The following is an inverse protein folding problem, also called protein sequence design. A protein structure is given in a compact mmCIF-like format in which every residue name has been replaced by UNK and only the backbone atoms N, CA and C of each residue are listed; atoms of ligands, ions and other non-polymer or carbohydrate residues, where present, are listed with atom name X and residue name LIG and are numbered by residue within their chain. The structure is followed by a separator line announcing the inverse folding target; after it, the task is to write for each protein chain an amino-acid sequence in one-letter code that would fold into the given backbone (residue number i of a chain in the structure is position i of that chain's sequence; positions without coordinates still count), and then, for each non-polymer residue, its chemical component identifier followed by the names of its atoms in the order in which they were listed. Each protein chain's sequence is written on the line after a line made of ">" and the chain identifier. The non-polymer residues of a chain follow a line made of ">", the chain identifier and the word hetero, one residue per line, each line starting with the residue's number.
data_IF_408613488012
#
_entry.id   IF_408613488012
#
_cell.length_a   1.000
_cell.length_b   1.000
_cell.length_c   1.000
_cell.angle_alpha   90.00
_cell.angle_beta   90.00
_cell.angle_gamma   90.00
#
_symmetry.space_group_name_H-M   'P 1'
#
loop_
_entity.id
_entity.type
_entity.pdbx_description
1 polymer ?
#
# COMPACT_ATOMS: atom_id res chain seq x y z
N UNK A 1 5.26 14.12 19.50
CA UNK A 1 4.80 15.79 19.08
C UNK A 1 4.57 16.12 18.18
N UNK A 2 5.14 15.27 16.79
CA UNK A 2 4.80 15.34 15.20
C UNK A 2 3.33 15.00 15.26
N UNK A 3 2.64 14.40 15.75
CA UNK A 3 1.17 13.93 15.04
C UNK A 3 0.33 14.92 16.05
N UNK A 4 0.48 15.82 16.84
CA UNK A 4 -0.09 16.44 17.25
C UNK A 4 -0.43 17.63 16.98
N UNK A 5 1.18 18.37 15.66
CA UNK A 5 1.11 19.47 14.76
C UNK A 5 0.04 18.80 13.31
N UNK A 6 0.52 17.68 12.97
CA UNK A 6 0.08 16.92 11.53
C UNK A 6 -0.91 17.03 11.57
N UNK A 7 -2.07 16.73 12.53
CA UNK A 7 -3.39 16.54 12.19
C UNK A 7 -3.83 18.00 11.83
N UNK A 8 -3.82 18.63 13.22
CA UNK A 8 -4.38 20.23 12.77
C UNK A 8 -4.32 20.88 11.37
N UNK A 9 -2.79 20.72 11.21
CA UNK A 9 -2.40 21.20 9.42
C UNK A 9 -3.20 20.76 8.50
N UNK A 10 -3.28 19.48 8.39
CA UNK A 10 -3.77 18.66 7.83
C UNK A 10 -5.55 18.92 7.43
N UNK A 11 -6.16 19.10 8.76
CA UNK A 11 -7.70 19.74 8.91
C UNK A 11 -7.72 20.94 8.08
N UNK A 12 -7.04 21.56 8.68
CA UNK A 12 -6.94 23.21 7.84
C UNK A 12 -6.46 23.29 6.52
N UNK A 13 -5.94 22.29 6.07
CA UNK A 13 -5.36 22.61 4.70
C UNK A 13 -6.78 21.79 4.22
N UNK A 14 -7.52 20.28 4.91
CA UNK A 14 -8.55 20.10 4.05
C UNK A 14 -9.54 21.25 4.08
N UNK A 15 -10.03 21.78 5.54
CA UNK A 15 -11.12 23.01 5.30
C UNK A 15 -10.73 24.11 4.30
N UNK A 16 -9.77 24.66 4.21
CA UNK A 16 -9.25 25.62 3.42
C UNK A 16 -9.47 25.02 1.65
N UNK A 17 -9.42 24.06 1.88
CA UNK A 17 -9.77 23.36 0.29
C UNK A 17 -11.03 22.64 -0.47
N UNK A 18 -11.40 22.77 0.64
CA UNK A 18 -13.23 22.30 0.37
C UNK A 18 -13.97 23.56 0.35
N UNK A 19 -13.41 24.93 1.03
CA UNK A 19 -14.01 26.44 0.59
C UNK A 19 -13.19 26.79 -0.54
N UNK A 20 -12.23 26.36 -1.02
CA UNK A 20 -11.63 27.03 -2.42
C UNK A 20 -12.58 26.09 -3.93
N UNK A 21 -12.89 24.70 -3.58
CA UNK A 21 -13.08 24.08 -4.82
C UNK A 21 -14.08 23.17 -4.66
N UNK A 22 -15.14 22.56 -5.40
CA UNK A 22 -16.19 21.79 -5.47
C UNK A 22 -15.55 20.56 -5.60
N UNK A 23 -14.53 20.33 -6.85
CA UNK A 23 -14.26 19.24 -7.12
C UNK A 23 -13.39 18.40 -6.01
N UNK A 24 -12.11 19.31 -5.16
CA UNK A 24 -11.01 18.82 -4.28
C UNK A 24 -12.54 18.02 -3.46
N UNK A 25 -13.18 18.47 -3.03
CA UNK A 25 -14.26 18.24 -2.04
C UNK A 25 -14.90 16.66 -2.11
N UNK A 26 -15.55 16.61 -3.59
CA UNK A 26 -15.83 15.84 -4.12
C UNK A 26 -14.62 14.25 -4.51
N UNK A 27 -13.26 14.66 -4.44
CA UNK A 27 -12.23 13.99 -5.08
C UNK A 27 -11.63 13.18 -3.46
N UNK A 28 -11.96 13.94 -2.50
CA UNK A 28 -11.42 13.95 -0.92
C UNK A 28 -12.39 13.16 -0.26
N UNK A 29 -13.64 13.34 -0.94
CA UNK A 29 -15.07 12.33 -0.41
C UNK A 29 -14.48 11.09 -1.07
N UNK A 30 -14.37 11.08 -2.30
CA UNK A 30 -14.10 10.03 -2.87
C UNK A 30 -13.17 8.84 -2.52
N UNK A 31 -11.82 9.74 -2.18
CA UNK A 31 -10.70 9.14 -0.96
C UNK A 31 -11.28 8.41 0.11
N UNK A 32 -12.24 9.51 0.95
CA UNK A 32 -12.97 8.78 2.47
C UNK A 32 -13.40 7.91 1.88
N UNK A 33 -14.16 7.47 1.39
CA UNK A 33 -15.30 6.30 0.52
C UNK A 33 -14.36 5.63 0.53
N UNK A 34 -13.41 5.30 -0.63
CA UNK A 34 -12.83 4.18 -0.59
C UNK A 34 -11.69 3.52 0.18
N UNK A 35 -11.01 4.55 1.28
CA UNK A 35 -10.50 4.25 2.54
C UNK A 35 -11.43 3.54 3.77
N UNK A 36 -12.67 4.03 3.30
CA UNK A 36 -13.60 3.58 4.19
C UNK A 36 -13.63 1.78 3.60
N UNK A 37 -14.02 1.73 2.70
CA UNK A 37 -14.50 0.76 1.59
C UNK A 37 -13.20 -0.51 1.89
N UNK A 38 -11.85 -0.32 1.78
CA UNK A 38 -10.72 -0.71 2.34
C UNK A 38 -10.79 -1.04 3.62
N UNK A 39 -10.77 -0.63 4.45
CA UNK A 39 -11.06 -0.59 5.82
C UNK A 39 -12.18 -1.87 6.33
N UNK A 40 -13.33 -1.56 5.81
CA UNK A 40 -14.26 -2.72 5.70
C UNK A 40 -13.97 -3.98 4.97
N UNK A 41 -12.93 -3.95 3.72
CA UNK A 41 -12.69 -5.16 2.99
C UNK A 41 -11.64 -6.04 4.07
N UNK A 42 -10.71 -5.28 4.99
CA UNK A 42 -9.57 -5.88 5.73
C UNK A 42 -10.11 -6.34 7.06
N UNK A 43 -11.31 -5.85 7.42
CA UNK A 43 -12.16 -6.37 8.94
C UNK A 43 -13.10 -7.70 8.12
N UNK A 44 -13.53 -7.46 7.00
CA UNK A 44 -13.91 -8.76 6.12
C UNK A 44 -13.04 -9.87 6.25
N UNK A 45 -11.79 -9.90 5.14
CA UNK A 45 -10.13 -10.71 5.10
C UNK A 45 -10.22 -11.16 6.93
N UNK A 46 -10.00 -10.23 7.56
CA UNK A 46 -9.94 -11.03 9.21
C UNK A 46 -10.78 -11.59 10.05
N UNK A 47 -12.08 -11.52 9.50
CA UNK A 47 -13.42 -12.07 9.88
C UNK A 47 -12.65 -13.78 9.35
N UNK A 48 -12.49 -14.05 8.37
CA UNK A 48 -11.95 -15.43 7.93
C UNK A 48 -10.66 -15.49 8.32
N UNK A 49 -10.01 -15.17 8.41
CA UNK A 49 -8.42 -15.45 8.92
C UNK A 49 -8.69 -16.28 10.25
N UNK A 50 -9.34 -15.30 11.33
CA UNK A 50 -9.87 -15.55 12.86
C UNK A 50 -8.46 -16.33 13.72
N UNK A 51 -7.16 -15.78 13.48
CA UNK A 51 -6.00 -16.41 14.44
C UNK A 51 -5.84 -17.52 13.68
N UNK A 52 -5.75 -17.78 12.72
CA UNK A 52 -5.23 -18.51 11.55
C UNK A 52 -4.03 -17.62 11.54
N UNK A 53 -3.67 -16.61 10.89
CA UNK A 53 -2.48 -15.82 11.13
C UNK A 53 -1.46 -16.06 11.91
N UNK A 54 -1.77 -15.67 13.02
CA UNK A 54 -1.19 -16.03 14.12
C UNK A 54 -0.37 -17.47 14.11
N UNK A 55 -1.68 -18.52 14.14
CA UNK A 55 -1.29 -19.67 14.20
C UNK A 55 0.17 -20.62 12.98
N UNK A 56 -0.40 -19.88 11.48
CA UNK A 56 0.75 -19.99 10.68
C UNK A 56 1.69 -19.38 10.41
N UNK A 57 1.88 -17.84 11.36
CA UNK A 57 2.94 -17.46 11.24
C UNK A 57 4.22 -18.20 12.53
N UNK A 58 3.96 -18.87 13.49
CA UNK A 58 4.88 -19.31 14.58
C UNK A 58 5.09 -20.93 13.56
N UNK A 59 4.31 -21.53 12.21
CA UNK A 59 5.03 -22.33 11.75
C UNK A 59 6.06 -22.25 10.45
N UNK A 60 5.94 -20.63 10.17
CA UNK A 60 6.50 -20.15 9.02
C UNK A 60 7.87 -19.78 9.08
N UNK A 61 8.49 -19.86 10.13
CA UNK A 61 9.88 -19.82 10.66
C UNK A 61 11.02 -20.34 10.00
N UNK A 62 11.30 -21.57 9.55
CA UNK A 62 12.26 -22.00 9.05
C UNK A 62 12.71 -21.61 7.41
N UNK A 63 12.18 -20.97 6.72
CA UNK A 63 12.88 -20.77 5.33
C UNK A 63 12.38 -19.35 4.53
N UNK A 64 13.33 -18.32 4.45
CA UNK A 64 13.28 -16.93 3.75
C UNK A 64 11.80 -17.43 2.46
N UNK A 65 11.89 -18.25 1.76
CA UNK A 65 11.24 -18.71 0.48
C UNK A 65 9.77 -18.76 1.07
N UNK A 66 9.17 -19.37 2.57
CA UNK A 66 8.13 -19.65 3.14
C UNK A 66 7.54 -18.58 3.34
N UNK A 67 8.35 -17.54 4.02
CA UNK A 67 8.03 -16.39 4.94
C UNK A 67 7.95 -15.55 3.95
N UNK A 68 8.42 -15.38 2.78
CA UNK A 68 8.07 -14.41 1.39
C UNK A 68 6.58 -14.78 0.95
N UNK A 69 6.29 -16.07 0.88
CA UNK A 69 4.99 -16.68 -0.04
C UNK A 69 4.48 -16.36 1.38
N UNK A 70 4.93 -16.37 2.77
CA UNK A 70 3.52 -16.10 3.35
C UNK A 70 3.24 -14.61 3.83
N UNK A 71 4.22 -14.01 3.28
CA UNK A 71 3.89 -11.93 3.59
C UNK A 71 3.07 -12.11 2.27
N UNK A 72 3.42 -12.47 1.06
CA UNK A 72 2.56 -12.38 -0.11
C UNK A 72 1.07 -12.43 -0.28
N UNK A 73 0.54 -13.89 0.02
CA UNK A 73 -0.31 -14.33 0.36
C UNK A 73 -1.52 -13.75 1.49
N UNK A 74 -0.58 -13.81 2.52
CA UNK A 74 -1.31 -12.65 3.32
C UNK A 74 -1.98 -11.25 2.83
N UNK A 75 -0.85 -10.47 2.37
CA UNK A 75 -1.31 -9.17 2.40
C UNK A 75 -2.14 -9.17 1.01
N UNK A 76 -2.02 -10.20 0.21
CA UNK A 76 -2.65 -9.90 -1.13
C UNK A 76 -4.22 -10.40 -0.49
N UNK A 77 -4.20 -11.19 0.66
CA UNK A 77 -5.91 -11.13 0.92
C UNK A 77 -6.36 -10.53 2.26
N UNK A 78 -5.51 -10.13 2.84
CA UNK A 78 -6.03 -8.87 4.07
C UNK A 78 -5.93 -7.65 2.94
N UNK A 79 -5.58 -7.30 1.94
CA UNK A 79 -5.00 -6.18 1.45
C UNK A 79 -4.40 -4.87 1.87
N UNK A 80 -3.53 -5.76 2.95
CA UNK A 80 -2.86 -4.51 3.62
C UNK A 80 -1.42 -4.64 4.74
N UNK A 81 -0.57 -4.53 3.51
CA UNK A 81 0.49 -4.41 3.73
C UNK A 81 1.17 -4.04 5.22
N UNK A 82 0.57 -3.13 5.79
CA UNK A 82 1.24 -2.29 7.14
C UNK A 82 0.33 -3.09 8.12
N UNK A 83 -0.59 -3.74 8.17
CA UNK A 83 -1.51 -5.05 9.15
C UNK A 83 -0.21 -5.88 9.23
N UNK A 84 0.04 -6.68 7.87
CA UNK A 84 0.90 -7.48 8.38
C UNK A 84 2.49 -7.24 8.77
N UNK A 85 2.88 -6.32 8.31
CA UNK A 85 4.27 -5.62 8.79
C UNK A 85 4.10 -5.69 10.15
N UNK A 86 2.96 -4.77 11.03
CA UNK A 86 2.55 -3.93 12.12
C UNK A 86 2.63 -5.85 13.26
N UNK A 87 1.98 -6.47 12.63
CA UNK A 87 2.00 -8.37 13.02
C UNK A 87 3.33 -8.98 13.46
N UNK A 88 3.98 -8.66 12.04
CA UNK A 88 5.39 -9.34 12.02
C UNK A 88 6.52 -8.48 13.04
N UNK A 89 6.18 -7.56 13.55
CA UNK A 89 6.95 -6.23 14.36
C UNK A 89 6.79 -7.30 15.90
N UNK A 90 5.30 -7.41 15.90
CA UNK A 90 4.84 -7.55 16.95
C UNK A 90 5.43 -8.89 17.91
N UNK A 91 5.29 -10.10 16.73
CA UNK A 91 5.87 -11.19 16.89
C UNK A 91 6.98 -10.97 17.15
N UNK A 92 7.72 -10.62 15.93
CA UNK A 92 9.74 -10.66 16.28
C UNK A 92 9.74 -10.40 18.13
N UNK A 93 9.13 -8.87 18.35
CA UNK A 93 9.62 -8.53 19.54
C UNK A 93 9.15 -9.27 20.60
N UNK A 94 8.42 -10.38 20.48
CA UNK A 94 7.69 -11.59 21.08
C UNK A 94 8.71 -12.18 21.36
N UNK A 95 9.91 -12.85 20.60
CA UNK A 95 10.68 -13.67 19.97
C UNK A 95 10.09 -14.83 19.26
N UNK A 96 8.91 -14.95 18.51
CA UNK A 96 7.69 -15.80 18.33
C UNK A 96 8.55 -16.14 16.78
N UNK A 97 8.76 -15.48 16.28
CA UNK A 97 9.88 -15.24 14.55
C UNK A 97 10.88 -14.78 15.16
N UNK A 98 11.90 -15.13 13.83
CA UNK A 98 13.35 -14.43 13.40
C UNK A 98 13.38 -13.25 13.03
N UNK A 99 14.16 -12.47 12.81
CA UNK A 99 14.62 -11.13 12.19
C UNK A 99 14.68 -11.57 10.63
N UNK A 100 14.74 -12.58 10.37
CA UNK A 100 15.18 -13.06 8.68
C UNK A 100 14.12 -13.38 7.99
N UNK A 101 13.10 -14.23 8.95
CA UNK A 101 11.41 -14.77 8.61
C UNK A 101 10.81 -13.43 8.61
N UNK A 102 11.37 -12.38 9.61
CA UNK A 102 10.44 -11.31 9.49
C UNK A 102 10.62 -10.54 8.54
N UNK A 103 11.47 -10.19 7.90
CA UNK A 103 12.14 -9.51 6.48
C UNK A 103 11.57 -10.94 5.14
N UNK A 104 11.85 -11.17 5.12
CA UNK A 104 10.84 -12.43 4.43
C UNK A 104 9.54 -12.30 4.01
N UNK A 105 8.78 -12.16 5.51
CA UNK A 105 7.70 -11.60 5.50
C UNK A 105 6.99 -10.05 4.67
N UNK A 106 7.90 -9.44 5.05
CA UNK A 106 7.73 -7.81 4.92
C UNK A 106 7.82 -7.48 3.28
N UNK A 107 9.05 -8.51 2.84
CA UNK A 107 9.17 -8.81 1.36
C UNK A 107 8.23 -8.70 0.27
N UNK A 108 7.83 -10.12 1.09
CA UNK A 108 6.37 -10.74 0.55
C UNK A 108 4.98 -10.11 0.57
N UNK A 109 4.75 -8.94 1.86
CA UNK A 109 3.63 -8.30 1.24
C UNK A 109 3.93 -7.01 0.72
N UNK A 110 5.50 -6.91 0.34
CA UNK A 110 5.21 -5.13 -0.57
C UNK A 110 4.56 -6.10 -1.79
N UNK A 111 4.85 -7.26 -2.65
CA UNK A 111 4.91 -8.09 -3.66
C UNK A 111 3.15 -8.36 -3.56
N UNK A 112 2.55 -8.28 -2.22
CA UNK A 112 1.08 -9.03 -1.87
C UNK A 112 0.29 -7.50 -2.37
N UNK A 113 0.75 -6.36 -1.68
CA UNK A 113 0.56 -4.51 -2.06
C UNK A 113 0.20 -5.06 -3.69
N UNK A 114 0.66 -5.34 -4.76
CA UNK A 114 0.56 -5.28 -6.01
C UNK A 114 -0.97 -5.93 -6.39
N UNK A 115 -1.74 -6.42 -5.93
CA UNK A 115 -2.91 -6.88 -6.03
C UNK A 115 -3.99 -5.64 -5.96
N UNK A 116 -3.72 -4.63 -5.29
CA UNK A 116 -4.43 -3.54 -4.94
C UNK A 116 -4.28 -2.52 -6.81
N UNK A 117 -3.57 -2.89 -7.35
CA UNK A 117 -3.41 -1.85 -8.26
C UNK A 117 -4.31 -2.94 -9.20
N UNK A 118 -4.21 -4.12 -9.72
CA UNK A 118 -5.02 -4.78 -10.72
C UNK A 118 -6.63 -4.95 -9.83
N UNK A 119 -7.02 -4.46 -8.59
CA UNK A 119 -8.05 -4.15 -8.34
C UNK A 119 -8.82 -3.07 -8.83
N UNK A 120 -8.03 -2.11 -8.84
CA UNK A 120 -8.47 -0.80 -8.88
C UNK A 120 -8.59 -0.55 -10.46
N UNK A 121 -7.58 -1.25 -11.48
CA UNK A 121 -7.31 -0.91 -12.63
C UNK A 121 -8.18 -1.76 -13.47
N UNK A 122 -8.24 -3.06 -12.97
CA UNK A 122 -9.00 -4.00 -13.50
C UNK A 122 -10.68 -3.81 -13.38
N UNK A 123 -11.04 -3.92 -12.04
CA UNK A 123 -11.98 -3.95 -11.66
C UNK A 123 -12.62 -2.60 -11.65
N UNK A 124 -11.90 -1.84 -10.42
CA UNK A 124 -12.32 -0.26 -9.78
C UNK A 124 -12.84 0.48 -11.38
N UNK A 125 -12.49 0.62 -12.24
CA UNK A 125 -12.77 1.49 -13.28
C UNK A 125 -13.34 1.35 -14.31
N UNK A 126 -13.78 -0.16 -14.30
CA UNK A 126 -14.05 -0.71 -15.81
C UNK A 126 -16.00 -1.58 -15.02
N UNK A 127 -16.20 -1.30 -13.45
CA UNK A 127 -17.23 -1.81 -13.16
C UNK A 127 -18.40 -0.73 -13.17
N UNK A 128 -19.47 -0.57 -13.71
CA UNK A 128 -20.59 -0.25 -13.47
C UNK A 128 -21.51 0.01 -12.03
N UNK A 129 -21.37 0.76 -11.60
CA UNK A 129 -21.16 1.80 -9.90
C UNK A 129 -23.18 0.69 -9.59
N UNK A 130 -23.72 1.31 -10.30
CA UNK A 130 -25.25 1.34 -10.55
C UNK A 130 -25.51 -0.50 -10.48
N UNK A 131 -24.77 -1.24 -10.97
CA UNK A 131 -25.28 -2.59 -11.34
C UNK A 131 -24.78 -3.62 -10.67
N UNK A 132 -23.51 -3.05 -9.81
CA UNK A 132 -22.94 -4.45 -9.14
C UNK A 132 -22.96 -3.43 -7.83
N UNK A 133 -21.67 -2.07 -7.78
CA UNK A 133 -21.79 -1.64 -6.24
C UNK A 133 -22.70 -1.60 -5.39
N UNK A 134 -23.46 -0.89 -5.91
CA UNK A 134 -25.10 -0.49 -5.25
C UNK A 134 -25.88 -2.16 -4.89
N UNK A 135 -25.72 -2.75 -5.43
CA UNK A 135 -26.33 -3.91 -4.89
C UNK A 135 -25.48 -4.70 -4.11
N UNK A 136 -23.87 -4.84 -3.53
CA UNK A 136 -23.33 -4.62 -2.65
C UNK A 136 -23.38 -4.19 -1.91
N UNK A 137 -23.39 -3.40 -1.43
CA UNK A 137 -23.77 -2.37 -0.30
C UNK A 137 -25.10 -2.56 0.40
N UNK A 138 -26.04 -2.65 -0.56
CA UNK A 138 -27.20 -3.63 0.19
C UNK A 138 -27.27 -4.57 0.87
N UNK A 139 -26.57 -5.80 0.18
CA UNK A 139 -26.54 -6.96 0.65
C UNK A 139 -25.36 -6.85 1.64
N UNK A 140 -24.31 -6.25 1.70
CA UNK A 140 -23.41 -5.95 2.53
C UNK A 140 -23.76 -5.58 3.93
N UNK A 141 -24.58 -4.55 3.93
CA UNK A 141 -25.20 -3.70 5.25
C UNK A 141 -26.27 -4.89 5.86
N UNK A 142 -27.19 -5.68 4.97
CA UNK A 142 -27.70 -6.60 5.77
C UNK A 142 -27.23 -7.51 6.46
N UNK A 143 -26.22 -7.95 5.77
CA UNK A 143 -24.88 -8.91 6.53
C UNK A 143 -24.40 -8.55 7.99
N UNK A 144 -23.87 -7.27 7.65
CA UNK A 144 -23.11 -7.10 8.90
C UNK A 144 -24.24 -6.99 9.99
N UNK A 145 -25.57 -6.83 9.78
CA UNK A 145 -26.54 -7.07 11.18
C UNK A 145 -26.65 -8.40 11.53
N UNK A 146 -26.19 -8.91 10.61
CA UNK A 146 -26.39 -11.10 11.05
C UNK A 146 -25.03 -11.39 12.57
N UNK A 147 -25.73 -12.27 13.62
CA UNK A 147 -25.02 -12.65 14.61
C UNK A 147 -23.53 -13.58 14.30
N UNK A 148 -24.13 -14.09 13.45
CA UNK A 148 -22.91 -15.07 13.17
C UNK A 148 -21.69 -13.74 12.26
N UNK A 149 -20.72 -14.75 13.09
CA UNK A 149 -19.24 -14.24 12.85
C UNK A 149 -18.70 -14.31 11.24
N UNK A 150 -19.23 -15.15 10.48
CA UNK A 150 -18.91 -15.37 9.20
C UNK A 150 -19.47 -14.36 7.97
N UNK A 151 -20.88 -14.53 8.49
CA UNK A 151 -21.90 -13.66 7.53
C UNK A 151 -21.36 -12.13 7.57
N UNK A 152 -21.36 -11.79 8.95
CA UNK A 152 -20.49 -10.16 9.26
C UNK A 152 -19.27 -9.88 8.38
N UNK A 153 -18.56 -11.31 7.99
CA UNK A 153 -17.44 -11.11 7.85
C UNK A 153 -17.47 -11.11 6.01
N UNK A 154 -18.65 -11.75 5.48
CA UNK A 154 -18.99 -11.69 4.59
C UNK A 154 -19.69 -9.78 3.97
N UNK A 155 -20.33 -10.00 4.69
CA UNK A 155 -21.26 -8.43 4.89
C UNK A 155 -19.80 -7.18 4.60
N UNK A 156 -18.64 -7.57 5.78
CA UNK A 156 -17.54 -6.48 5.46
C UNK A 156 -17.02 -6.18 4.17
N UNK A 157 -16.90 -7.80 3.77
CA UNK A 157 -16.23 -7.89 2.22
C UNK A 157 -16.88 -7.17 1.12
N UNK A 158 -18.27 -7.50 0.91
CA UNK A 158 -19.34 -6.71 0.06
C UNK A 158 -19.58 -4.85 0.30
N UNK A 159 -19.38 -4.61 1.58
CA UNK A 159 -19.23 -3.17 2.20
C UNK A 159 -18.21 -2.48 1.58
N UNK A 160 -17.10 -3.13 1.82
CA UNK A 160 -15.83 -3.11 1.32
C UNK A 160 -15.63 -3.02 -0.34
N UNK A 161 -16.19 -3.96 -0.66
CA UNK A 161 -15.77 -3.35 -2.76
C UNK A 161 -17.16 -2.79 -3.16
N UNK A 162 -18.58 -2.64 -2.12
CA UNK A 162 -19.01 -1.55 -2.94
C UNK A 162 -18.83 0.02 -2.61
N UNK A 163 -18.53 0.33 -1.79
CA UNK A 163 -17.40 1.66 -0.92
C UNK A 163 -16.39 1.66 -1.63
N UNK A 164 -15.82 0.80 -2.23
CA UNK A 164 -14.27 1.23 -3.01
C UNK A 164 -14.30 1.71 -4.44
N UNK A 165 -15.83 0.66 -5.03
CA UNK A 165 -16.16 0.93 -5.87
C UNK A 165 -16.79 2.62 -6.27
N UNK A 166 -17.68 2.45 -5.39
CA UNK A 166 -18.28 4.02 -4.88
C UNK A 166 -17.28 5.54 -5.00
N UNK A 167 -15.87 5.31 -4.02
CA UNK A 167 -15.08 6.13 -3.97
C UNK A 167 -14.05 6.48 -5.14
N UNK A 168 -14.40 5.06 -6.26
CA UNK A 168 -13.65 5.42 -7.45
C UNK A 168 -14.26 6.16 -8.22
N UNK A 169 -15.63 6.24 -7.81
CA UNK A 169 -16.62 6.43 -8.95
C UNK A 169 -16.40 8.20 -8.84
N UNK A 170 -16.41 8.64 -7.36
CA UNK A 170 -16.20 9.64 -6.92
C UNK A 170 -14.99 10.87 -7.59
N UNK A 171 -13.54 9.74 -6.92
CA UNK A 171 -13.07 10.33 -7.49
C UNK A 171 -12.20 10.53 -8.98
N UNK A 172 -13.34 9.82 -9.78
CA UNK A 172 -13.52 9.99 -11.32
C UNK A 172 -14.07 10.95 -11.60
N UNK A 173 -15.26 11.55 -11.02
CA UNK A 173 -16.03 12.34 -11.22
C UNK A 173 -15.59 13.78 -11.17
N UNK A 174 -14.98 13.99 -9.97
CA UNK A 174 -14.33 15.13 -9.19
C UNK A 174 -12.46 15.31 -10.51
N UNK A 175 -12.05 14.19 -10.87
CA UNK A 175 -10.77 14.90 -11.66
C UNK A 175 -11.79 15.11 -13.13
N UNK A 176 -12.80 14.53 -13.87
CA UNK A 176 -13.31 14.70 -14.76
C UNK A 176 -13.92 16.67 -15.19
N UNK A 177 -14.17 16.39 -13.78
CA UNK A 177 -14.63 17.77 -13.42
C UNK A 177 -13.50 19.01 -13.59
N UNK A 178 -12.34 18.26 -12.96
CA UNK A 178 -11.34 19.29 -12.55
C UNK A 178 -11.25 20.00 -14.01
N UNK A 179 -10.64 18.79 -15.20
CA UNK A 179 -10.40 19.10 -16.61
C UNK A 179 -10.52 20.47 -16.92
N UNK A 180 -11.99 21.25 -16.92
CA UNK A 180 -12.33 22.25 -17.41
C UNK A 180 -11.90 23.64 -16.85
N UNK A 181 -11.49 23.83 -15.07
CA UNK A 181 -10.70 24.53 -14.95
C UNK A 181 -9.43 24.59 -14.97
N UNK A 182 -8.46 23.83 -15.09
CA UNK A 182 -6.49 23.89 -15.07
C UNK A 182 -6.37 21.82 -15.65
N UNK A 183 -6.02 22.87 -16.28
CA UNK A 183 -4.95 21.58 -17.27
C UNK A 183 -3.17 21.28 -16.52
N UNK A 184 -3.40 19.93 -15.63
CA UNK A 184 -2.83 19.79 -14.64
C UNK A 184 -1.12 19.23 -15.70
N UNK A 185 -1.54 18.39 -16.81
CA UNK A 185 -0.22 18.29 -17.86
C UNK A 185 0.45 19.33 -17.94
N UNK A 186 0.14 20.74 -18.37
CA UNK A 186 0.87 21.58 -18.49
C UNK A 186 1.99 22.35 -17.68
N UNK A 187 1.96 21.67 -16.62
CA UNK A 187 3.08 21.51 -15.02
C UNK A 187 4.00 20.40 -14.99
N UNK A 188 3.77 19.58 -15.97
CA UNK A 188 3.91 18.03 -15.71
C UNK A 188 5.95 18.28 -16.34
N UNK A 189 6.46 18.26 -15.19
CA UNK A 189 8.33 18.08 -15.57
C UNK A 189 8.62 16.53 -16.17
N UNK A 190 9.26 16.34 -17.02
CA UNK A 190 10.10 15.44 -17.85
C UNK A 190 11.40 14.94 -17.51
N UNK A 191 10.99 13.52 -17.50
CA UNK A 191 12.72 13.63 -17.61
C UNK A 191 12.86 13.00 -16.22
N UNK A 192 14.03 12.58 -15.24
CA UNK A 192 14.39 12.07 -13.88
C UNK A 192 13.88 13.27 -13.40
N UNK A 193 14.23 14.53 -13.58
CA UNK A 193 13.11 15.53 -12.60
C UNK A 193 12.35 15.37 -12.40
N UNK A 194 11.09 15.12 -13.15
CA UNK A 194 10.00 14.89 -13.08
C UNK A 194 10.13 13.81 -12.60
N UNK A 195 10.53 12.71 -12.59
CA UNK A 195 10.73 11.46 -12.62
C UNK A 195 10.85 11.31 -10.14
N UNK A 196 11.92 12.08 -9.86
CA UNK A 196 11.78 12.50 -8.52
C UNK A 196 10.49 13.38 -8.22
N UNK A 197 10.22 14.38 -8.71
CA UNK A 197 9.34 15.24 -8.53
C UNK A 197 8.34 14.28 -7.72
N UNK A 198 7.64 13.93 -9.15
CA UNK A 198 6.38 12.87 -8.88
C UNK A 198 6.36 11.39 -8.09
N UNK A 199 8.32 10.93 -7.97
CA UNK A 199 8.24 10.13 -6.30
C UNK A 199 7.33 10.89 -5.11
N UNK A 200 8.29 11.69 -4.83
CA UNK A 200 8.31 12.80 -3.57
C UNK A 200 6.89 13.07 -3.86
N UNK A 201 6.29 13.34 -4.42
CA UNK A 201 4.29 13.50 -4.45
C UNK A 201 3.81 12.45 -4.27
N UNK A 202 4.43 11.31 -4.37
CA UNK A 202 4.06 9.88 -4.21
C UNK A 202 3.93 9.44 -2.49
N UNK A 203 5.61 9.59 -2.07
CA UNK A 203 5.98 9.53 -0.96
C UNK A 203 4.83 10.52 0.34
N UNK A 204 4.55 11.64 0.10
CA UNK A 204 4.32 12.57 0.81
C UNK A 204 2.62 12.03 0.67
N UNK A 205 2.26 11.88 -0.46
CA UNK A 205 0.87 11.04 -0.15
C UNK A 205 0.34 10.14 0.20
N UNK A 206 0.94 9.10 0.20
CA UNK A 206 1.08 7.93 0.99
C UNK A 206 1.19 7.47 2.40
N UNK A 207 2.60 8.95 3.27
CA UNK A 207 2.22 9.30 4.27
C UNK A 207 0.94 10.39 4.82
N UNK A 208 0.56 10.86 3.89
CA UNK A 208 -0.42 11.72 4.80
C UNK A 208 -1.77 10.43 4.79
N UNK A 209 -2.12 9.83 3.71
CA UNK A 209 -3.08 9.04 3.56
C UNK A 209 -2.50 7.22 4.51
N UNK A 210 -1.38 7.50 4.76
CA UNK A 210 -1.24 5.98 5.34
C UNK A 210 -1.28 4.62 4.91
N UNK A 211 -1.50 4.71 2.93
CA UNK A 211 -2.15 3.61 2.80
C UNK A 211 -1.65 4.12 1.02
N UNK A 212 -0.97 3.14 0.26
CA UNK A 212 -0.29 2.88 -0.63
C UNK A 212 -1.26 2.37 -1.86
N UNK A 213 -2.61 1.68 -1.37
CA UNK A 213 -3.22 1.20 -2.14
C UNK A 213 -4.20 2.97 -2.30
N UNK A 214 -4.77 3.29 -1.45
CA UNK A 214 -4.97 4.81 -1.03
C UNK A 214 -4.11 5.93 -2.79
N UNK A 215 -3.21 5.97 -2.68
CA UNK A 215 -2.65 6.24 -3.23
C UNK A 215 -2.25 6.12 -4.55
N UNK A 216 -2.18 4.72 -5.20
CA UNK A 216 -2.80 4.19 -5.98
C UNK A 216 -3.97 4.36 -6.46
N UNK A 217 -5.11 4.15 -5.78
CA UNK A 217 -6.27 4.42 -6.76
C UNK A 217 -6.43 5.88 -6.89
N UNK A 218 -6.01 6.55 -5.78
CA UNK A 218 -5.81 8.27 -6.94
C UNK A 218 -5.11 8.59 -7.57
N UNK A 219 -4.31 7.85 -8.15
CA UNK A 219 -2.94 7.84 -9.06
C UNK A 219 -3.69 7.36 -10.60
N UNK A 220 -4.12 5.91 -10.32
CA UNK A 220 -4.96 5.18 -10.93
C UNK A 220 -6.07 6.06 -11.82
N UNK A 221 -6.90 6.83 -10.74
CA UNK A 221 -8.23 7.16 -11.31
C UNK A 221 -7.82 8.60 -12.25
N UNK A 222 -6.59 9.35 -11.79
CA UNK A 222 -6.20 10.82 -12.23
C UNK A 222 -5.74 10.40 -13.66
N UNK A 223 -4.99 9.20 -13.79
CA UNK A 223 -4.13 9.00 -14.94
C UNK A 223 -5.58 8.56 -16.11
N UNK A 224 -6.45 7.55 -15.55
CA UNK A 224 -7.96 7.39 -16.32
C UNK A 224 -8.55 8.20 -16.72
N UNK A 225 -8.82 9.64 -16.11
CA UNK A 225 -9.35 10.82 -16.35
C UNK A 225 -8.23 11.97 -16.71
N UNK A 226 -6.94 11.56 -17.66
CA UNK A 226 -6.02 11.98 -18.36
C UNK A 226 -5.52 13.27 -17.42
N UNK A 227 -5.21 13.32 -16.15
CA UNK A 227 -4.96 14.51 -15.16
C UNK A 227 -3.06 14.56 -14.79
N UNK A 228 -2.92 13.51 -15.14
CA UNK A 228 -1.44 12.69 -14.87
C UNK A 228 -1.13 12.20 -16.18
N UNK A 229 0.06 12.32 -16.39
CA UNK A 229 0.75 11.46 -17.85
C UNK A 229 1.14 10.06 -17.41
N UNK A 230 1.04 9.21 -18.05
CA UNK A 230 1.73 7.85 -17.67
C UNK A 230 3.55 7.73 -16.66
N UNK A 231 4.30 8.43 -17.28
CA UNK A 231 5.77 8.62 -16.35
C UNK A 231 5.03 9.28 -15.09
N UNK A 232 4.39 10.32 -14.96
CA UNK A 232 4.09 10.74 -14.23
C UNK A 232 3.39 9.78 -12.73
N UNK A 233 2.70 8.57 -12.99
CA UNK A 233 2.18 7.74 -12.59
C UNK A 233 2.79 6.43 -12.12
N UNK A 234 3.45 6.46 -13.22
CA UNK A 234 4.34 5.34 -12.89
C UNK A 234 5.71 6.08 -11.31
N UNK A 235 5.98 7.19 -11.37
CA UNK A 235 6.89 8.03 -10.29
C UNK A 235 6.30 7.86 -9.14
N UNK A 236 4.84 7.82 -8.91
CA UNK A 236 3.78 8.19 -8.35
C UNK A 236 3.67 7.17 -7.42
N UNK A 237 3.76 5.96 -8.41
CA UNK A 237 3.66 4.53 -7.59
C UNK A 237 5.08 3.93 -6.85
N UNK A 238 6.09 4.46 -7.55
CA UNK A 238 7.61 4.00 -6.73
C UNK A 238 7.49 4.65 -5.52
N UNK A 239 6.82 6.44 -5.66
CA UNK A 239 6.61 6.60 -3.92
C UNK A 239 6.51 6.79 -2.93
N UNK A 240 4.65 5.92 -3.87
CA UNK A 240 3.63 5.28 -2.43
C UNK A 240 4.33 3.91 -1.96
N UNK A 241 4.99 3.01 -2.27
CA UNK A 241 5.72 2.16 -1.73
C UNK A 241 6.98 2.54 -0.90
N UNK A 242 7.54 3.32 -1.29
CA UNK A 242 8.43 4.01 -0.34
C UNK A 242 7.91 5.03 0.74
N UNK A 243 6.66 5.45 0.37
CA UNK A 243 5.94 6.65 1.62
C UNK A 243 5.10 4.78 2.91
N UNK A 244 5.25 4.19 2.53
CA UNK A 244 4.45 3.07 3.32
C UNK A 244 5.25 2.41 4.04
N UNK A 245 6.55 2.79 4.08
CA UNK A 245 7.54 2.68 5.27
C UNK A 245 7.46 3.15 6.19
N UNK A 246 6.65 4.38 6.76
CA UNK A 246 6.60 5.37 7.74
C UNK A 246 5.27 4.91 8.63
N UNK A 247 4.55 3.69 8.06
CA UNK A 247 3.68 2.72 8.68
C UNK A 247 4.21 2.12 9.69
N UNK A 248 5.19 0.97 9.49
CA UNK A 248 6.27 0.13 9.50
C UNK A 248 7.28 1.32 10.92
N UNK A 249 7.97 2.57 10.14
CA UNK A 249 8.36 2.97 11.89
C UNK A 249 7.45 3.53 12.54
N UNK A 250 6.45 4.03 13.07
CA UNK A 250 5.66 4.46 13.48
C UNK A 250 4.94 3.55 14.28
N UNK A 251 4.77 2.21 13.63
CA UNK A 251 4.95 0.91 14.56
C UNK A 251 5.70 0.56 15.41
N UNK A 252 6.88 0.58 14.89
CA UNK A 252 7.96 -0.10 16.07
C UNK A 252 8.69 0.74 16.72
N UNK A 253 8.00 2.17 17.05
CA UNK A 253 8.22 3.13 18.03
C UNK A 253 7.84 2.92 19.54
N UNK A 254 6.97 1.63 19.34
CA UNK A 254 6.70 0.77 21.13
C UNK A 254 7.13 -0.77 21.04
N UNK A 255 7.90 -1.14 19.86
CA UNK A 255 8.85 -2.24 20.07
C UNK A 255 10.05 -2.13 20.43
N UNK A 256 10.61 -3.29 20.37
CA UNK A 256 11.98 -3.34 20.95
C UNK A 256 12.87 -3.72 19.78
N UNK A 257 14.10 -3.33 19.86
CA UNK A 257 15.39 -3.63 19.20
C UNK A 257 15.58 -4.40 18.09
N UNK A 258 14.82 -5.94 17.98
CA UNK A 258 13.94 -6.37 16.99
C UNK A 258 13.18 -5.82 16.29
N UNK A 259 12.02 -5.62 16.67
CA UNK A 259 11.11 -5.01 16.28
C UNK A 259 11.34 -3.83 15.34
N UNK A 260 12.20 -2.94 15.51
CA UNK A 260 12.88 -1.41 14.71
C UNK A 260 14.04 -2.14 13.88
N UNK A 261 14.62 -3.10 13.91
CA UNK A 261 15.41 -3.45 13.18
C UNK A 261 14.34 -4.34 11.58
N UNK A 262 13.25 -4.46 11.88
CA UNK A 262 12.67 -5.33 11.04
C UNK A 262 11.89 -3.69 10.35
N UNK A 263 11.46 -2.82 11.14
CA UNK A 263 11.11 -1.60 10.28
C UNK A 263 12.19 -0.88 9.61
N UNK A 264 13.58 -1.07 10.12
CA UNK A 264 14.31 -0.49 9.30
C UNK A 264 14.87 -1.35 7.72
N UNK A 265 15.06 -2.85 7.76
CA UNK A 265 14.84 -3.55 6.81
C UNK A 265 13.76 -3.54 5.86
N UNK A 266 12.48 -3.27 6.40
CA UNK A 266 11.49 -2.71 5.57
C UNK A 266 12.30 -0.96 4.71
N UNK A 267 12.26 -0.06 5.29
CA UNK A 267 12.75 1.11 4.97
C UNK A 267 13.80 1.05 3.62
N UNK A 268 14.97 -0.08 4.00
CA UNK A 268 16.45 -0.02 3.32
C UNK A 268 15.52 -1.11 1.81
N UNK A 269 14.95 -2.44 2.30
CA UNK A 269 13.96 -2.78 0.98
C UNK A 269 13.45 -1.73 -0.21
N UNK A 270 12.04 -0.56 0.52
CA UNK A 270 11.97 -0.03 -0.43
C UNK A 270 12.61 0.98 -1.30
N UNK A 271 13.52 1.57 -0.30
CA UNK A 271 14.87 2.51 -1.07
C UNK A 271 15.41 1.69 -1.68
N UNK A 272 16.07 0.87 -1.91
CA UNK A 272 16.84 -0.08 -2.68
C UNK A 272 16.02 0.02 -3.71
N UNK A 273 14.65 -0.93 -3.73
CA UNK A 273 13.70 -0.85 -4.81
C UNK A 273 13.18 0.00 -5.68
N UNK A 274 13.09 1.14 -5.20
CA UNK A 274 12.92 2.69 -5.71
C UNK A 274 14.01 3.07 -6.58
N UNK A 275 15.31 3.09 -6.22
CA UNK A 275 16.35 3.50 -6.67
C UNK A 275 16.62 2.38 -7.78
N UNK A 276 17.18 1.46 -7.93
CA UNK A 276 16.84 0.52 -9.02
C UNK A 276 15.48 0.62 -9.82
N UNK A 277 14.53 0.61 -9.53
CA UNK A 277 13.39 0.91 -10.48
C UNK A 277 13.91 2.58 -10.97
N UNK A 278 13.97 3.54 -10.55
CA UNK A 278 14.22 5.04 -11.26
C UNK A 278 15.49 5.05 -12.10
N UNK A 279 16.69 3.89 -11.79
CA UNK A 279 17.59 3.75 -12.68
C UNK A 279 17.17 2.73 -13.97
N UNK A 280 16.63 2.01 -13.87
CA UNK A 280 15.66 1.23 -14.82
C UNK A 280 14.50 1.68 -15.72
N UNK A 281 14.31 2.76 -15.64
CA UNK A 281 12.75 3.25 -15.40
C UNK A 281 12.25 2.85 -16.75
N UNK A 282 13.29 3.19 -18.55
CA UNK A 282 12.91 2.94 -19.61
C UNK A 282 12.78 1.70 -19.53
N UNK A 283 14.00 1.01 -19.30
CA UNK A 283 14.05 -0.64 -19.69
C UNK A 283 12.62 -1.58 -19.04
N UNK A 284 12.14 -0.81 -17.67
CA UNK A 284 10.87 -1.26 -17.38
C UNK A 284 9.54 -1.07 -18.12
N UNK A 285 9.87 0.32 -18.67
CA UNK A 285 8.47 0.91 -19.53
C UNK A 285 8.43 -0.55 -20.67
N UNK A 286 9.35 -0.56 -21.27
CA UNK A 286 9.72 -1.75 -22.12
C UNK A 286 9.43 -3.38 -21.69
N UNK A 287 9.38 -3.69 -20.36
CA UNK A 287 8.82 -4.59 -19.74
C UNK A 287 8.12 -4.81 -19.72
N UNK A 288 6.97 -3.61 -19.13
CA UNK A 288 5.83 -3.06 -19.06
C UNK A 288 4.74 -3.58 -20.43
N UNK A 289 5.52 -2.73 -21.24
CA UNK A 289 4.62 -3.14 -22.91
C UNK A 289 4.66 -4.48 -23.32
N UNK A 290 5.97 -5.15 -23.09
CA UNK A 290 5.84 -6.80 -23.47
C UNK A 290 5.27 -7.73 -22.76
N UNK A 291 4.77 -7.45 -21.02
CA UNK A 291 3.96 -8.21 -20.18
C UNK A 291 2.48 -8.04 -21.06
N UNK A 292 2.07 -6.68 -21.68
CA UNK A 292 0.98 -6.51 -21.66
C UNK A 292 0.39 -6.83 -22.77
N UNK A 293 1.16 -7.00 -23.91
CA UNK A 293 1.29 -7.35 -25.50
C UNK A 293 0.95 -9.21 -24.99
N UNK A 294 1.95 -9.55 -24.48
CA UNK A 294 1.59 -10.70 -24.00
C UNK A 294 0.40 -11.01 -23.37
N UNK A 295 -0.19 -10.00 -22.34
CA UNK A 295 -1.49 -10.49 -22.00
C UNK A 295 -2.88 -10.06 -23.04
N UNK A 296 -2.42 -9.58 -23.95
CA UNK A 296 -3.25 -8.87 -24.90
C UNK A 296 -3.96 -7.42 -24.39
N UNK A 297 -3.43 -6.99 -23.63
CA UNK A 297 -3.77 -5.59 -22.93
C UNK A 297 -3.91 -4.37 -23.71
N UNK A 298 -4.72 -3.96 -24.36
CA UNK A 298 -4.34 -2.78 -25.23
C UNK A 298 -3.47 -1.67 -25.01
N UNK A 299 -3.04 -1.09 -25.83
CA UNK A 299 -1.63 0.02 -26.11
C UNK A 299 -2.18 1.20 -25.39
N UNK A 300 -3.25 1.72 -25.35
CA UNK A 300 -3.92 2.13 -24.19
C UNK A 300 -4.35 2.47 -23.14
N UNK A 301 -4.36 1.10 -22.68
CA UNK A 301 -4.73 0.81 -21.61
C UNK A 301 -3.55 0.99 -20.34
N UNK A 302 -3.33 2.51 -19.83
CA UNK A 302 -2.73 2.72 -19.33
C UNK A 302 -2.05 2.40 -17.55
N UNK A 303 -3.45 2.18 -17.26
CA UNK A 303 -4.26 2.09 -15.89
C UNK A 303 -3.89 0.84 -16.03
N UNK A 304 -3.90 -0.56 -16.49
CA UNK A 304 -3.38 -2.09 -16.25
C UNK A 304 -2.24 -1.96 -16.47
N UNK A 305 -1.29 -1.21 -17.83
CA UNK A 305 0.38 -0.90 -17.77
C UNK A 305 0.82 -0.58 -16.43
N UNK A 306 -0.18 0.43 -15.50
CA UNK A 306 0.37 0.77 -14.34
C UNK A 306 0.55 -0.42 -13.47
N UNK A 307 -0.46 -1.18 -13.34
CA UNK A 307 -0.64 -2.41 -12.80
C UNK A 307 0.55 -3.11 -13.16
N UNK A 308 0.71 -4.04 -14.11
CA UNK A 308 2.20 -4.22 -14.73
C UNK A 308 2.50 -4.04 -14.21
N UNK A 309 3.03 -2.63 -14.09
CA UNK A 309 4.80 -2.07 -13.73
C UNK A 309 5.07 -1.82 -12.16
N UNK A 310 3.63 -1.91 -11.36
CA UNK A 310 3.76 -2.18 -10.34
C UNK A 310 4.24 -3.70 -9.96
N UNK A 311 3.63 -4.30 -10.31
CA UNK A 311 3.99 -5.82 -10.17
C UNK A 311 5.81 -5.80 -10.28
N UNK A 312 5.86 -5.84 -11.39
CA UNK A 312 7.45 -5.74 -12.02
C UNK A 312 8.02 -5.28 -11.02
N UNK A 313 8.54 -4.15 -10.85
CA UNK A 313 9.18 -3.11 -10.01
C UNK A 313 9.12 -3.89 -8.44
N UNK A 314 7.87 -3.95 -8.10
CA UNK A 314 8.34 -4.89 -7.04
C UNK A 314 8.90 -6.10 -6.83
N UNK A 315 8.82 -6.89 -8.00
CA UNK A 315 9.36 -8.25 -8.07
C UNK A 315 10.72 -8.18 -8.10
N UNK A 316 11.44 -7.08 -8.89
CA UNK A 316 12.80 -7.37 -9.41
C UNK A 316 13.43 -6.68 -8.13
N UNK A 317 12.60 -5.54 -7.46
CA UNK A 317 13.65 -5.30 -5.80
C UNK A 317 13.37 -6.49 -4.72
N UNK A 318 11.80 -7.79 -4.62
CA UNK A 318 12.07 -8.89 -3.99
C UNK A 318 13.46 -9.64 -4.64
N UNK A 319 13.75 -9.66 -5.70
CA UNK A 319 14.87 -10.83 -6.33
C UNK A 319 15.62 -10.34 -5.86
N UNK A 320 16.23 -9.64 -6.58
CA UNK A 320 17.27 -8.37 -6.15
C UNK A 320 17.58 -8.72 -4.57
N UNK A 321 16.89 -8.19 -3.52
CA UNK A 321 16.97 -8.29 -2.36
C UNK A 321 17.30 -9.63 -1.64
N UNK A 322 16.30 -10.44 -1.91
CA UNK A 322 15.94 -12.06 -1.52
C UNK A 322 17.65 -12.87 -1.18
N UNK A 323 18.78 -12.63 -1.81
CA UNK A 323 19.98 -13.19 -1.52
C UNK A 323 20.67 -12.40 -0.50
N UNK A 324 20.11 -11.29 -0.53
CA UNK A 324 21.01 -10.24 0.78
C UNK A 324 20.38 -10.02 2.27
N UNK A 325 18.99 -10.64 2.24
CA UNK A 325 18.22 -10.89 3.61
C UNK A 325 19.64 -11.21 4.91
N UNK A 326 20.23 -12.22 4.56
CA UNK A 326 21.16 -12.51 5.70
C UNK A 326 21.97 -11.08 6.19
N UNK A 327 22.41 -10.55 5.21
CA UNK A 327 23.34 -9.61 5.36
C UNK A 327 22.88 -8.50 5.65
N UNK A 328 21.55 -8.24 4.96
CA UNK A 328 20.78 -7.42 6.01
C UNK A 328 20.35 -6.89 7.50
N UNK A 329 20.05 -8.37 7.98
CA UNK A 329 19.65 -8.86 9.32
C UNK A 329 21.07 -8.10 9.83
N UNK A 330 22.41 -9.10 9.83
CA UNK A 330 23.13 -9.09 10.26
C UNK A 330 23.76 -7.25 10.68
N UNK A 331 23.45 -6.58 9.23
CA UNK A 331 23.84 -4.74 9.08
C UNK A 331 23.37 -4.59 10.15
N UNK A 332 21.78 -4.50 10.28
CA UNK A 332 20.73 -4.35 11.28
C UNK A 332 21.12 -4.23 12.57
N UNK A 333 21.33 -5.73 13.34
CA UNK A 333 22.10 -5.99 14.00
C UNK A 333 22.93 -5.15 14.79
N UNK A 334 23.80 -4.77 13.45
CA UNK A 334 25.05 -4.03 14.52
C UNK A 334 24.75 -2.28 14.48
N UNK A 335 23.52 -2.32 13.26
CA UNK A 335 23.26 -0.53 13.34
C UNK A 335 22.35 -0.73 14.90
N UNK A 336 21.25 -1.47 14.78
CA UNK A 336 20.29 -1.19 16.29
C UNK A 336 21.15 -2.17 17.26
N UNK A 337 21.92 -2.16 17.83
CA UNK A 337 22.46 -2.67 19.33
C UNK A 337 21.26 -3.63 20.23
N UNK A 338 21.35 -4.40 20.62
CA UNK A 338 20.75 -5.09 21.92
C UNK A 338 20.67 -4.07 22.82
N UNK A 339 19.97 -3.36 23.94
CA UNK A 339 20.13 -2.48 24.82
C UNK A 339 20.53 -3.53 25.89
N UNK A 340 21.73 -3.29 26.38
CA UNK A 340 22.24 -4.45 27.87
C UNK A 340 21.16 -3.32 28.73
N UNK A 341 20.34 -4.35 29.22
CA UNK A 341 19.59 -4.33 30.57
C UNK A 341 20.59 -4.27 31.68
N UNK A 342 20.70 -3.39 32.47
CA UNK A 342 21.51 -3.47 33.80
C UNK A 342 20.73 -4.07 34.50
N UNK A 343 20.75 -5.41 34.72
CA UNK A 343 20.12 -6.15 36.09
C UNK A 343 20.81 -5.14 36.93
N UNK A 344 19.80 -4.93 37.89
CA UNK A 344 20.85 -4.51 39.00
C UNK A 344 20.31 -5.34 39.71
N UNK A 345 22.02 -6.00 40.25
CA UNK A 345 22.68 -7.40 40.83
C UNK A 345 21.91 -6.57 42.27
N UNK A 346 21.75 -7.10 43.64
CA UNK A 346 21.12 -7.20 44.71
C UNK A 346 23.10 -7.05 45.07
N UNK A 347 23.29 -5.96 45.64
CA UNK A 347 24.60 -5.91 46.40
C UNK A 347 24.44 -6.97 47.84
N UNK A 348 25.05 -7.91 47.98
CA UNK A 348 24.84 -9.01 48.94
C UNK A 348 25.69 -8.07 49.94
#
# INVERSE_FOLDING_TARGET
>A
MLHKVLLPVVLLILAFGFWMSTDFKVISAGVAIFLFGMLSLEQGFNAFTGGTLERVLRRVTSNRLRSLGFGLVTTALMQSSSLVTVISISFLSAGLITLVAGIGIVFGANLGTTTGAWLIAGFGLKINIASYAMPMLVFGVVLLFQSTRRLKGIGYVLCGMGFLFLGIHYMKEGFDAFKDAIDLTRYSVTGYPGVLTYLLVGVVATVIMQSSHATLALTITALAAYQISYENALAIAIGSNVGTTITAILGSLSANEAGKRLAGAHLVFNLMSALITVLLIYELVDGVNWVADFLRIAEDDYTLKLAIFHTLFNTIGVIFMLPFIPRLAHALELLIPDQVLEVDQPKY
#
